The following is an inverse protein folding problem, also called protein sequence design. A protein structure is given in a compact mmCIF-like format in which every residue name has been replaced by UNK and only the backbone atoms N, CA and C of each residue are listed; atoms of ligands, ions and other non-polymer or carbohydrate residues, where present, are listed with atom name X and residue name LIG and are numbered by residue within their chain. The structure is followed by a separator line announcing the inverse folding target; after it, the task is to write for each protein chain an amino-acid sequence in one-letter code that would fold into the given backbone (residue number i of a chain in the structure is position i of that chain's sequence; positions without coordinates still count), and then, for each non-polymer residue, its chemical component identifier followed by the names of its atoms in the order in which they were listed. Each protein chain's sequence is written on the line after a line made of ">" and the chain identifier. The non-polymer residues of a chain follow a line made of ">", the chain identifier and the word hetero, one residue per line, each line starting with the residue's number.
data_IF_743379186858
#
_entry.id   IF_743379186858
#
_cell.length_a   1.000
_cell.length_b   1.000
_cell.length_c   1.000
_cell.angle_alpha   90.00
_cell.angle_beta   90.00
_cell.angle_gamma   90.00
#
_symmetry.space_group_name_H-M   'P 1'
#
loop_
_entity.id
_entity.type
_entity.pdbx_description
1 polymer ?
#
# COMPACT_ATOMS: atom_id res chain seq x y z
N UNK A 1 -11.06 49.37 -15.07
CA UNK A 1 -10.55 48.96 -14.39
C UNK A 1 -11.08 47.40 -13.81
N UNK A 2 -10.64 45.84 -14.80
CA UNK A 2 -11.44 44.85 -13.97
C UNK A 2 -10.99 44.71 -12.21
N UNK A 3 -11.57 43.66 -11.49
CA UNK A 3 -11.35 43.33 -10.32
C UNK A 3 -11.05 41.70 -10.60
N UNK A 4 -9.64 41.68 -10.08
CA UNK A 4 -9.20 40.03 -10.07
C UNK A 4 -9.94 39.68 -8.56
N UNK A 5 -10.23 38.56 -8.97
CA UNK A 5 -10.92 37.45 -7.73
C UNK A 5 -10.63 36.13 -7.71
N UNK A 6 -9.99 35.84 -7.05
CA UNK A 6 -9.57 34.27 -6.31
C UNK A 6 -10.61 33.48 -5.81
N UNK A 7 -11.00 32.21 -5.96
CA UNK A 7 -11.86 31.42 -5.23
C UNK A 7 -11.19 29.95 -5.09
N UNK A 8 -11.26 29.86 -3.96
CA UNK A 8 -10.99 28.25 -3.85
C UNK A 8 -12.55 27.16 -3.97
N UNK A 9 -12.22 26.38 -3.98
CA UNK A 9 -13.32 25.30 -5.06
C UNK A 9 -13.04 23.83 -3.99
N UNK A 10 -13.84 23.04 -3.22
CA UNK A 10 -13.62 21.77 -2.86
C UNK A 10 -14.55 20.76 -2.82
N UNK A 11 -14.62 19.79 -3.94
CA UNK A 11 -15.75 18.72 -3.93
C UNK A 11 -15.32 17.70 -3.13
N UNK A 12 -16.02 17.18 -2.82
CA UNK A 12 -16.10 15.58 -2.22
C UNK A 12 -17.07 14.37 -3.09
N UNK A 13 -16.70 13.43 -3.17
CA UNK A 13 -17.25 12.06 -3.73
C UNK A 13 -16.82 10.90 -3.36
N UNK A 14 -18.41 10.21 -2.46
CA UNK A 14 -18.34 8.66 -2.09
C UNK A 14 -18.32 7.49 -3.01
N UNK A 15 -17.43 7.14 -3.56
CA UNK A 15 -17.19 6.11 -4.58
C UNK A 15 -17.26 4.31 -3.53
N UNK A 16 -17.88 3.84 -4.26
CA UNK A 16 -17.35 2.24 -3.75
C UNK A 16 -16.18 1.56 -4.96
N UNK A 17 -15.11 0.89 -4.18
CA UNK A 17 -14.64 0.36 -4.62
C UNK A 17 -14.81 -1.13 -6.02
N UNK A 18 -14.33 -1.09 -6.87
CA UNK A 18 -14.60 -2.22 -7.77
C UNK A 18 -13.67 -2.92 -8.43
N UNK A 19 -12.35 -2.81 -7.67
CA UNK A 19 -11.30 -3.69 -7.55
C UNK A 19 -10.78 -4.05 -5.77
N UNK A 20 -9.97 -5.10 -5.77
CA UNK A 20 -9.17 -5.82 -4.85
C UNK A 20 -7.78 -6.16 -5.41
N UNK A 21 -6.86 -5.37 -4.72
CA UNK A 21 -5.59 -6.03 -4.72
C UNK A 21 -5.18 -6.73 -3.41
N UNK A 22 -4.77 -7.78 -3.84
CA UNK A 22 -4.25 -8.98 -3.40
C UNK A 22 -2.90 -9.39 -2.94
N UNK A 23 -2.05 -9.19 -2.65
CA UNK A 23 -0.71 -9.79 -1.84
C UNK A 23 -0.58 -10.69 -0.84
N UNK A 24 0.62 -11.63 -1.08
CA UNK A 24 1.22 -12.95 -1.12
C UNK A 24 2.43 -12.94 -0.42
N UNK A 25 2.72 -12.84 0.72
CA UNK A 25 4.09 -13.24 0.66
C UNK A 25 5.07 -14.16 1.94
N UNK A 26 5.80 -14.63 1.44
CA UNK A 26 6.18 -15.53 2.66
C UNK A 26 7.42 -15.14 2.70
N UNK A 27 8.26 -16.09 3.71
CA UNK A 27 9.94 -16.18 3.86
C UNK A 27 10.23 -17.66 4.15
N UNK A 28 10.80 -17.92 2.95
CA UNK A 28 11.50 -19.74 3.20
C UNK A 28 12.69 -19.44 2.98
N UNK A 29 13.07 -20.39 3.92
CA UNK A 29 14.37 -20.81 4.47
C UNK A 29 15.00 -22.53 4.38
N UNK A 30 16.09 -23.11 4.15
CA UNK A 30 16.34 -24.11 4.00
C UNK A 30 17.50 -24.52 4.20
N UNK A 31 18.29 -25.29 4.07
CA UNK A 31 19.80 -25.41 3.99
C UNK A 31 20.43 -25.89 3.11
N UNK A 32 19.39 -26.32 1.46
CA UNK A 32 19.42 -26.68 0.10
C UNK A 32 18.61 -25.94 -0.56
N UNK A 33 19.47 -25.01 -1.76
CA UNK A 33 19.09 -24.22 -2.87
C UNK A 33 18.12 -24.69 -3.43
N UNK A 34 18.37 -25.47 -4.36
CA UNK A 34 17.70 -26.46 -4.58
C UNK A 34 16.21 -26.86 -4.22
N UNK A 35 15.86 -27.07 -3.06
CA UNK A 35 14.67 -27.64 -2.32
C UNK A 35 13.75 -26.09 -2.06
N UNK A 36 15.16 -25.08 -1.98
CA UNK A 36 14.17 -23.93 -1.57
C UNK A 36 13.33 -23.32 -2.82
N UNK A 37 14.45 -23.67 -3.98
CA UNK A 37 13.99 -23.13 -5.53
C UNK A 37 11.98 -23.86 -5.96
N UNK A 38 12.59 -25.88 -5.47
CA UNK A 38 11.30 -26.08 -6.15
C UNK A 38 10.24 -26.02 -5.26
N UNK A 39 10.51 -25.67 -4.02
CA UNK A 39 9.12 -25.38 -2.79
C UNK A 39 8.15 -23.70 -3.61
N UNK A 40 9.43 -22.78 -3.72
CA UNK A 40 8.92 -21.56 -4.43
C UNK A 40 8.18 -21.84 -5.56
N UNK A 41 8.65 -22.40 -6.45
CA UNK A 41 8.44 -22.20 -7.79
C UNK A 41 6.61 -23.29 -7.94
N UNK A 42 7.25 -23.87 -6.91
CA UNK A 42 5.79 -25.40 -6.55
C UNK A 42 4.40 -24.31 -6.22
N UNK A 43 4.92 -23.41 -5.10
CA UNK A 43 4.12 -22.88 -4.06
C UNK A 43 3.22 -21.48 -5.66
N UNK A 44 4.27 -21.02 -6.28
CA UNK A 44 4.45 -19.82 -7.61
C UNK A 44 3.31 -20.59 -8.62
N UNK A 45 3.58 -22.07 -9.08
CA UNK A 45 2.67 -22.34 -10.05
C UNK A 45 1.20 -22.74 -9.62
N UNK A 46 0.91 -23.08 -8.50
CA UNK A 46 -0.38 -23.69 -7.52
C UNK A 46 -1.12 -21.98 -7.78
N UNK A 47 -0.49 -21.03 -7.27
CA UNK A 47 -1.14 -20.28 -6.58
C UNK A 47 -1.38 -18.89 -8.59
N UNK A 48 -0.85 -19.10 -9.27
CA UNK A 48 -0.84 -19.06 -10.69
C UNK A 48 -1.87 -19.26 -11.33
N UNK A 49 -1.87 -20.60 -11.64
CA UNK A 49 -2.68 -21.79 -11.69
C UNK A 49 -4.35 -21.18 -11.36
N UNK A 50 -4.70 -21.18 -9.61
CA UNK A 50 -6.17 -20.64 -9.29
C UNK A 50 -6.47 -19.62 -9.68
N UNK A 51 -4.98 -18.09 -9.61
CA UNK A 51 -5.41 -16.70 -10.28
C UNK A 51 -6.30 -16.88 -11.80
N UNK A 52 -5.13 -18.00 -12.37
CA UNK A 52 -5.76 -17.76 -14.24
C UNK A 52 -6.58 -18.48 -14.24
N UNK A 53 -7.16 -19.61 -13.81
CA UNK A 53 -8.32 -20.39 -14.09
C UNK A 53 -9.72 -19.63 -13.47
N UNK A 54 -9.36 -18.21 -12.90
CA UNK A 54 -10.72 -17.77 -12.46
C UNK A 54 -11.15 -16.02 -13.35
N UNK A 55 -12.30 -15.92 -13.63
CA UNK A 55 -12.70 -14.89 -14.41
C UNK A 55 -12.62 -13.47 -13.56
N UNK A 56 -12.76 -13.34 -12.35
CA UNK A 56 -12.96 -12.22 -11.83
C UNK A 56 -11.51 -11.44 -11.16
N UNK A 57 -10.28 -12.65 -12.18
CA UNK A 57 -9.35 -12.10 -12.18
C UNK A 57 -8.80 -11.09 -13.03
N UNK A 58 -8.17 -9.89 -12.88
CA UNK A 58 -8.02 -9.10 -14.02
C UNK A 58 -6.91 -9.43 -14.97
N UNK A 59 -7.25 -9.92 -16.17
CA UNK A 59 -5.77 -9.91 -17.33
C UNK A 59 -4.35 -9.43 -16.66
N UNK A 60 -3.30 -9.87 -17.00
CA UNK A 60 -2.36 -9.20 -16.52
C UNK A 60 -1.76 -8.57 -15.26
N UNK A 61 -2.65 -8.87 -14.26
CA UNK A 61 -2.79 -8.59 -12.83
C UNK A 61 -1.93 -9.17 -12.18
N UNK A 62 -1.06 -10.54 -12.41
CA UNK A 62 -0.56 -11.44 -11.58
C UNK A 62 0.85 -10.62 -11.81
N UNK A 63 1.31 -10.44 -10.70
CA UNK A 63 3.08 -10.13 -10.77
C UNK A 63 3.56 -11.31 -9.71
N UNK A 64 4.59 -11.51 -9.94
CA UNK A 64 5.74 -11.76 -8.53
C UNK A 64 7.14 -11.45 -8.87
N UNK A 65 7.81 -11.25 -7.89
CA UNK A 65 9.02 -11.17 -7.73
C UNK A 65 10.13 -12.34 -8.09
N UNK A 66 11.30 -11.56 -8.59
CA UNK A 66 12.55 -12.63 -9.33
C UNK A 66 12.51 -13.38 -7.73
N UNK A 67 13.39 -14.13 -8.19
CA UNK A 67 13.87 -15.60 -7.61
C UNK A 67 15.10 -14.79 -6.89
N UNK A 68 15.33 -14.48 -5.62
CA UNK A 68 16.59 -13.92 -5.14
C UNK A 68 17.01 -15.05 -3.95
N UNK A 69 17.53 -16.01 -3.61
CA UNK A 69 18.31 -16.62 -2.79
C UNK A 69 19.20 -15.81 -2.00
N UNK A 70 19.33 -15.92 -0.82
CA UNK A 70 20.45 -15.17 -0.01
C UNK A 70 21.10 -15.97 0.89
N UNK A 71 22.34 -16.28 1.48
CA UNK A 71 22.61 -17.06 2.37
C UNK A 71 22.57 -16.67 3.90
N UNK A 72 21.24 -16.94 4.97
CA UNK A 72 21.37 -16.65 5.67
C UNK A 72 22.80 -17.59 6.82
N UNK A 73 22.94 -16.38 7.97
CA UNK A 73 24.48 -16.05 8.29
C UNK A 73 23.75 -15.87 10.14
N UNK A 74 24.03 -16.40 10.82
CA UNK A 74 24.20 -16.27 12.68
C UNK A 74 25.54 -15.34 12.47
N UNK A 75 25.30 -14.05 12.60
CA UNK A 75 26.33 -13.15 13.17
C UNK A 75 26.74 -13.21 14.77
N UNK A 76 27.65 -13.69 15.25
CA UNK A 76 28.00 -13.47 17.24
C UNK A 76 29.13 -12.98 16.85
N UNK A 77 28.71 -11.66 17.71
CA UNK A 77 30.19 -11.17 18.35
C UNK A 77 30.46 -11.53 19.76
N UNK A 78 31.46 -12.03 19.32
CA UNK A 78 33.07 -12.31 20.37
C UNK A 78 33.45 -10.92 21.18
N UNK A 79 33.49 -10.76 22.30
CA UNK A 79 34.05 -9.49 23.12
C UNK A 79 34.74 -10.07 24.18
N UNK A 80 36.07 -9.06 24.25
CA UNK A 80 37.38 -9.65 25.09
C UNK A 80 38.07 -8.62 25.74
N UNK A 81 38.55 -9.05 26.44
CA UNK A 81 39.91 -8.24 27.01
C UNK A 81 41.28 -8.26 26.11
N UNK A 82 41.99 -7.29 25.85
CA UNK A 82 43.41 -7.37 24.85
C UNK A 82 44.41 -8.48 25.48
N UNK A 83 44.77 -9.27 24.58
CA UNK A 83 45.79 -10.27 24.96
C UNK A 83 45.03 -11.50 26.34
N UNK A 84 44.28 -11.41 26.68
CA UNK A 84 43.84 -12.37 27.38
C UNK A 84 42.27 -12.95 26.83
N UNK A 85 42.44 -14.39 26.62
CA UNK A 85 42.23 -15.20 25.14
C UNK A 85 40.80 -16.08 26.75
N UNK A 86 41.41 -16.38 27.56
CA UNK A 86 40.17 -16.51 28.65
C UNK A 86 38.93 -15.72 29.25
N UNK A 87 39.28 -13.91 28.89
CA UNK A 87 38.02 -13.56 28.83
C UNK A 87 37.14 -12.84 27.83
N UNK A 88 37.12 -13.91 26.09
CA UNK A 88 35.84 -13.52 25.55
C UNK A 88 34.87 -14.55 25.73
N UNK A 89 34.03 -13.56 25.45
CA UNK A 89 32.53 -14.07 25.78
C UNK A 89 31.74 -13.75 24.57
N UNK A 90 30.36 -14.05 24.89
CA UNK A 90 29.54 -13.80 23.63
C UNK A 90 28.65 -12.52 23.68
N UNK A 91 28.51 -11.85 23.09
CA UNK A 91 27.44 -10.64 22.73
C UNK A 91 26.03 -10.37 24.04
N UNK A 92 25.68 -11.97 23.80
CA UNK A 92 24.74 -11.84 24.81
C UNK A 92 25.05 -12.30 26.54
N UNK A 93 26.52 -12.32 26.64
CA UNK A 93 26.77 -12.50 28.34
C UNK A 93 28.02 -10.92 28.21
N UNK A 94 28.05 -10.49 27.15
CA UNK A 94 28.90 -9.39 27.40
C UNK A 94 27.46 -8.11 27.91
N UNK A 95 26.53 -8.46 27.04
CA UNK A 95 25.28 -7.40 27.61
C UNK A 95 24.54 -7.63 28.97
N UNK A 96 24.97 -8.31 29.45
CA UNK A 96 24.35 -8.76 30.98
C UNK A 96 25.55 -8.20 32.03
N UNK A 97 26.20 -7.58 31.38
CA UNK A 97 27.72 -7.37 32.14
C UNK A 97 27.18 -5.44 32.90
N UNK A 98 28.14 -5.34 33.85
CA UNK A 98 27.24 -3.75 34.50
C UNK A 98 28.38 -3.08 33.36
N UNK A 99 27.90 -1.22 33.24
CA UNK A 99 28.02 -0.61 32.24
C UNK A 99 30.05 -0.70 33.13
N UNK A 100 30.60 -0.53 34.01
CA UNK A 100 31.85 -0.26 34.26
C UNK A 100 32.73 -1.76 33.56
N UNK A 101 32.06 -2.61 33.63
CA UNK A 101 32.88 -3.78 33.45
C UNK A 101 33.21 -4.02 31.87
N UNK A 102 32.33 -3.57 30.72
CA UNK A 102 31.67 -3.45 29.88
C UNK A 102 33.11 -2.65 29.23
N UNK A 103 33.44 -1.45 29.40
CA UNK A 103 34.40 -0.85 28.94
C UNK A 103 35.68 -1.26 28.98
N UNK A 104 35.84 -2.19 29.59
CA UNK A 104 36.94 -3.53 29.94
C UNK A 104 36.93 -3.95 28.47
N UNK A 105 36.11 -4.69 27.73
CA UNK A 105 35.96 -5.44 27.04
C UNK A 105 35.56 -4.86 25.32
N UNK A 106 36.49 -5.48 24.41
CA UNK A 106 36.08 -5.14 23.22
C UNK A 106 36.07 -5.75 22.36
N UNK A 107 35.07 -5.68 20.97
CA UNK A 107 35.36 -6.21 20.15
C UNK A 107 36.61 -6.89 19.64
N UNK A 108 36.43 -8.49 19.77
CA UNK A 108 37.26 -9.46 19.57
C UNK A 108 37.24 -9.81 17.69
N UNK A 109 36.27 -10.19 17.81
CA UNK A 109 36.20 -10.83 16.14
C UNK A 109 34.87 -11.11 16.11
N UNK A 110 34.52 -11.32 14.90
CA UNK A 110 32.48 -11.67 14.39
C UNK A 110 33.09 -12.90 13.56
N UNK A 111 32.22 -13.31 14.28
CA UNK A 111 32.03 -15.04 13.64
C UNK A 111 30.77 -15.24 12.98
N UNK A 112 30.55 -15.76 11.74
CA UNK A 112 29.25 -15.48 10.48
C UNK A 112 29.43 -17.35 10.50
N UNK A 113 27.99 -18.11 11.75
CA UNK A 113 27.59 -19.22 11.13
C UNK A 113 27.05 -19.04 10.02
N UNK A 114 27.08 -20.03 9.08
CA UNK A 114 26.34 -20.10 7.69
C UNK A 114 24.94 -21.07 8.74
N UNK A 115 24.07 -20.56 8.35
CA UNK A 115 22.42 -21.76 9.13
C UNK A 115 21.99 -21.93 7.80
N UNK A 116 21.91 -21.55 6.60
CA UNK A 116 21.20 -21.92 5.69
C UNK A 116 21.02 -20.99 4.43
N UNK A 117 20.04 -21.19 3.73
CA UNK A 117 19.60 -20.10 2.51
C UNK A 117 17.91 -19.27 3.08
N UNK A 118 18.03 -18.47 2.17
CA UNK A 118 16.06 -18.07 2.68
C UNK A 118 16.34 -17.09 1.68
N UNK A 119 14.59 -17.05 0.86
CA UNK A 119 14.50 -16.29 0.15
C UNK A 119 12.71 -15.42 0.19
N UNK A 120 12.82 -14.71 0.06
CA UNK A 120 11.23 -13.63 -0.07
C UNK A 120 10.34 -14.12 -1.58
N UNK A 121 9.34 -14.69 -0.81
CA UNK A 121 8.09 -14.95 -2.27
C UNK A 121 7.23 -13.45 -1.97
N UNK A 122 6.99 -12.95 -2.81
CA UNK A 122 5.67 -12.04 -2.99
C UNK A 122 5.35 -12.27 -4.27
N UNK A 123 3.70 -12.18 -4.20
CA UNK A 123 2.78 -12.56 -4.99
C UNK A 123 1.58 -11.87 -5.15
N UNK A 124 1.16 -10.86 -6.17
CA UNK A 124 0.19 -9.79 -6.20
C UNK A 124 -0.51 -10.21 -7.13
N UNK A 125 -2.09 -9.86 -7.11
CA UNK A 125 -3.14 -10.08 -8.30
C UNK A 125 -4.06 -9.14 -7.81
N UNK A 126 -5.25 -8.58 -8.64
CA UNK A 126 -6.02 -7.62 -8.82
C UNK A 126 -7.50 -8.82 -9.45
N UNK A 127 -8.26 -8.65 -8.04
CA UNK A 127 -9.63 -8.86 -8.59
C UNK A 127 -10.67 -7.84 -9.02
N UNK A 128 -11.34 -8.09 -10.29
CA UNK A 128 -12.54 -6.93 -10.03
C UNK A 128 -13.82 -7.40 -9.55
N UNK A 129 -14.33 -6.40 -8.75
CA UNK A 129 -15.68 -6.77 -7.58
C UNK A 129 -16.79 -7.27 -8.67
N UNK A 130 -17.28 -8.74 -8.68
CA UNK A 130 -18.23 -8.80 -8.83
C UNK A 130 -19.28 -9.67 -8.15
N UNK A 131 -20.18 -10.58 -8.40
CA UNK A 131 -21.17 -11.17 -7.42
C UNK A 131 -20.12 -12.61 -7.35
N UNK A 132 -19.37 -13.03 -7.95
CA UNK A 132 -18.23 -14.45 -7.91
C UNK A 132 -16.86 -13.97 -7.17
N UNK A 133 -16.69 -12.57 -6.88
CA UNK A 133 -15.37 -12.43 -6.26
C UNK A 133 -15.06 -12.62 -5.35
N UNK A 134 -16.37 -12.95 -4.06
CA UNK A 134 -16.43 -13.10 -2.65
C UNK A 134 -15.67 -14.86 -2.70
N UNK A 135 -16.62 -15.89 -3.63
CA UNK A 135 -15.61 -17.08 -3.61
C UNK A 135 -14.44 -17.31 -4.19
N UNK A 136 -14.23 -16.61 -5.10
CA UNK A 136 -12.71 -16.47 -5.79
C UNK A 136 -11.86 -15.81 -4.76
N UNK A 137 -12.03 -14.86 -3.74
CA UNK A 137 -11.12 -14.11 -2.80
C UNK A 137 -11.11 -15.19 -1.52
N UNK A 138 -12.11 -15.91 -0.93
CA UNK A 138 -11.88 -17.11 0.23
C UNK A 138 -11.10 -17.99 -0.54
N UNK A 139 -11.61 -18.62 -1.85
CA UNK A 139 -10.73 -19.45 -2.56
C UNK A 139 -8.61 -19.04 -2.11
N UNK A 140 -8.46 -18.33 -2.79
CA UNK A 140 -7.23 -17.77 -2.81
C UNK A 140 -6.63 -17.69 -1.15
N UNK A 141 -7.88 -17.19 -0.12
CA UNK A 141 -7.36 -17.22 1.02
C UNK A 141 -6.91 -18.31 1.92
N UNK A 142 -7.71 -19.44 1.69
CA UNK A 142 -7.14 -20.66 1.58
C UNK A 142 -5.72 -21.76 1.30
N UNK A 143 -6.09 -20.65 0.09
CA UNK A 143 -4.78 -21.39 -0.79
C UNK A 143 -3.64 -20.91 -0.06
N UNK A 144 -3.41 -19.85 0.64
CA UNK A 144 -2.39 -18.68 1.13
C UNK A 144 -2.07 -19.47 2.61
N UNK A 145 -3.36 -20.01 3.42
CA UNK A 145 -3.49 -20.80 4.44
C UNK A 145 -2.25 -22.22 4.20
N UNK A 146 -2.87 -22.77 3.30
CA UNK A 146 -2.33 -24.29 3.09
C UNK A 146 -0.79 -23.93 2.51
N UNK A 147 -0.39 -22.85 2.15
CA UNK A 147 1.22 -22.84 1.92
C UNK A 147 1.76 -21.83 2.97
N UNK A 148 1.02 -21.55 4.22
CA UNK A 148 2.09 -20.63 4.97
C UNK A 148 2.05 -19.30 4.72
N UNK A 149 1.35 -18.73 3.88
CA UNK A 149 1.89 -17.25 3.13
C UNK A 149 0.74 -16.26 4.00
N UNK A 150 1.61 -15.41 4.13
CA UNK A 150 0.78 -14.20 4.74
C UNK A 150 -0.12 -13.67 3.77
N UNK A 151 -1.49 -12.86 3.43
CA UNK A 151 -1.91 -12.56 2.84
C UNK A 151 -2.59 -11.16 3.37
N UNK A 152 -2.53 -10.74 2.71
CA UNK A 152 -2.89 -8.93 2.68
C UNK A 152 -3.98 -8.35 1.12
N UNK A 153 -4.94 -7.55 1.38
CA UNK A 153 -6.04 -7.05 0.64
C UNK A 153 -6.16 -5.36 0.78
N UNK A 154 -6.12 -4.97 -0.08
CA UNK A 154 -6.69 -3.31 -0.73
C UNK A 154 -7.83 -3.93 -1.33
N UNK A 155 -8.90 -2.88 -0.70
CA UNK A 155 -9.93 -2.85 -1.78
C UNK A 155 -9.29 -0.81 -2.64
N UNK A 156 -9.53 -1.59 -3.87
CA UNK A 156 -8.64 0.35 -4.60
C UNK A 156 -10.13 0.40 -6.21
N UNK A 157 -9.78 1.64 -6.61
CA UNK A 157 -10.38 1.65 -7.57
C UNK A 157 -9.57 1.27 -8.70
N UNK A 158 -10.65 0.79 -9.90
CA UNK A 158 -9.49 0.69 -11.46
C UNK A 158 -9.47 1.85 -11.96
N UNK A 159 -8.41 2.04 -12.80
CA UNK A 159 -7.90 3.22 -13.36
C UNK A 159 -8.97 3.74 -14.21
N UNK A 160 -9.79 2.97 -14.84
CA UNK A 160 -10.94 3.44 -15.11
C UNK A 160 -11.99 4.78 -14.53
N UNK A 161 -12.16 3.64 -13.35
CA UNK A 161 -13.26 4.02 -12.61
C UNK A 161 -12.76 5.63 -11.66
N UNK A 162 -11.35 5.61 -11.22
CA UNK A 162 -10.22 6.48 -10.58
C UNK A 162 -10.35 7.37 -11.52
N UNK A 163 -10.23 7.65 -13.21
CA UNK A 163 -10.09 8.49 -14.05
C UNK A 163 -10.96 9.43 -13.96
N UNK A 164 -12.46 8.53 -14.17
CA UNK A 164 -13.87 9.03 -14.30
C UNK A 164 -14.51 10.03 -13.16
N UNK A 165 -14.06 9.15 -11.99
CA UNK A 165 -14.03 10.16 -10.62
C UNK A 165 -13.22 11.38 -10.45
N UNK A 166 -12.23 11.33 -11.11
CA UNK A 166 -11.48 12.53 -11.15
C UNK A 166 -11.99 13.54 -12.06
N UNK A 167 -12.21 13.31 -13.00
CA UNK A 167 -13.14 13.98 -14.02
C UNK A 167 -14.58 14.73 -13.65
N UNK A 168 -15.07 13.66 -12.99
CA UNK A 168 -16.44 14.43 -12.14
C UNK A 168 -16.09 15.07 -11.19
N UNK A 169 -15.23 14.98 -10.41
CA UNK A 169 -14.58 15.82 -9.45
C UNK A 169 -14.40 17.52 -10.14
N UNK A 170 -13.97 17.17 -10.95
CA UNK A 170 -13.10 18.36 -11.78
C UNK A 170 -13.80 19.75 -12.27
N UNK A 171 -14.59 18.96 -13.04
CA UNK A 171 -16.03 19.76 -13.59
C UNK A 171 -16.88 19.63 -12.15
N UNK A 172 -17.26 19.16 -11.30
CA UNK A 172 -17.82 19.78 -10.08
C UNK A 172 -17.12 20.97 -9.65
N UNK A 173 -16.22 20.98 -8.91
CA UNK A 173 -15.28 21.62 -8.79
C UNK A 173 -15.14 23.14 -9.65
N UNK A 174 -14.92 23.29 -10.84
CA UNK A 174 -15.03 24.28 -11.57
C UNK A 174 -16.62 24.98 -11.78
N UNK A 175 -17.65 24.12 -11.56
CA UNK A 175 -18.89 24.79 -11.23
C UNK A 175 -18.90 25.20 -10.16
N UNK A 176 -18.42 24.81 -9.08
CA UNK A 176 -18.98 25.42 -7.44
C UNK A 176 -18.15 26.96 -8.10
N UNK A 177 -16.80 26.60 -8.24
CA UNK A 177 -16.48 27.64 -7.97
C UNK A 177 -16.50 28.46 -9.03
N UNK A 178 -17.22 28.65 -10.34
CA UNK A 178 -17.61 29.60 -10.52
C UNK A 178 -19.08 30.47 -10.37
N UNK A 179 -19.53 29.29 -9.77
CA UNK A 179 -20.75 29.54 -8.85
C UNK A 179 -21.11 30.70 -8.07
N UNK A 180 -19.55 30.15 -6.79
CA UNK A 180 -19.71 31.45 -6.22
C UNK A 180 -19.37 32.53 -6.28
N UNK A 181 -18.25 32.50 -7.58
CA UNK A 181 -17.75 33.99 -8.25
C UNK A 181 -18.97 34.66 -8.77
N UNK A 182 -20.11 33.92 -9.18
CA UNK A 182 -21.27 34.30 -9.26
C UNK A 182 -22.30 35.42 -8.39
N UNK A 183 -22.43 34.32 -7.29
CA UNK A 183 -23.08 35.04 -6.24
C UNK A 183 -22.48 36.49 -5.57
N UNK A 184 -21.18 36.07 -5.49
CA UNK A 184 -20.29 37.39 -4.85
C UNK A 184 -20.79 38.65 -5.97
N UNK A 185 -20.87 38.05 -7.07
CA UNK A 185 -20.81 39.62 -8.03
C UNK A 185 -21.97 39.98 -7.85
N UNK A 186 -23.50 38.96 -7.98
CA UNK A 186 -24.51 39.89 -8.01
C UNK A 186 -25.15 40.25 -7.00
N UNK A 187 -24.22 39.89 -5.40
CA UNK A 187 -24.72 40.24 -4.38
C UNK A 187 -23.33 42.40 -3.64
N UNK A 188 -22.45 41.87 -4.44
CA UNK A 188 -21.90 43.14 -4.13
C UNK A 188 -22.42 44.14 -5.22
N UNK A 189 -23.07 43.93 -6.76
CA UNK A 189 -23.67 45.01 -7.12
C UNK A 189 -24.27 44.30 -8.35
N UNK A 190 -26.10 44.45 -7.52
CA UNK A 190 -26.70 43.56 -8.14
C UNK A 190 -27.47 44.09 -9.52
N UNK A 191 -27.27 45.86 -9.84
CA UNK A 191 -27.75 46.94 -11.01
C UNK A 191 -26.99 46.31 -12.42
N UNK A 192 -25.67 45.83 -12.20
CA UNK A 192 -25.04 46.21 -13.40
C UNK A 192 -24.47 44.68 -13.82
N UNK A 193 -24.87 44.20 -14.92
CA UNK A 193 -24.21 42.94 -16.15
C UNK A 193 -22.69 42.92 -15.97
N UNK A 194 -22.09 42.03 -14.90
CA UNK A 194 -20.69 42.28 -15.05
C UNK A 194 -20.34 41.12 -16.08
N UNK A 195 -19.76 41.33 -16.78
CA UNK A 195 -18.90 39.99 -17.57
C UNK A 195 -17.76 39.51 -16.40
N UNK A 196 -18.13 37.95 -16.21
CA UNK A 196 -16.80 37.14 -15.41
C UNK A 196 -16.03 36.63 -16.65
N UNK A 197 -14.51 36.90 -16.21
CA UNK A 197 -13.69 36.07 -17.35
C UNK A 197 -13.31 35.61 -16.76
N UNK A 198 -12.85 34.16 -16.86
CA UNK A 198 -11.94 33.15 -16.30
C UNK A 198 -10.71 32.95 -16.91
N UNK A 199 -9.37 33.33 -15.71
CA UNK A 199 -7.94 34.02 -16.42
C UNK A 199 -7.63 32.90 -16.40
N UNK A 200 -7.67 32.19 -15.30
CA UNK A 200 -6.54 31.11 -14.76
C UNK A 200 -7.64 30.15 -14.03
N UNK A 201 -7.42 28.63 -14.13
CA UNK A 201 -7.41 27.48 -13.22
C UNK A 201 -6.87 26.90 -12.55
N UNK A 202 -5.62 27.04 -11.37
CA UNK A 202 -4.81 26.15 -10.97
C UNK A 202 -5.24 24.56 -9.91
N UNK A 203 -4.48 23.60 -10.37
CA UNK A 203 -5.15 22.37 -10.29
C UNK A 203 -3.56 22.41 -9.62
N UNK A 204 -4.03 22.72 -7.84
CA UNK A 204 -2.40 21.92 -7.36
C UNK A 204 -1.70 20.77 -8.07
N UNK A 205 -2.70 19.31 -8.58
CA UNK A 205 -2.13 18.25 -8.69
C UNK A 205 -1.59 18.21 -10.22
N UNK A 206 -2.01 19.22 -11.33
CA UNK A 206 -1.05 19.25 -12.09
C UNK A 206 0.53 19.99 -11.95
N UNK A 207 0.99 20.63 -11.11
CA UNK A 207 2.07 20.82 -10.46
C UNK A 207 2.68 19.74 -10.18
N UNK A 208 2.35 18.74 -10.00
CA UNK A 208 3.26 17.36 -9.31
C UNK A 208 2.77 16.02 -10.19
N UNK A 209 3.49 16.82 -11.41
CA UNK A 209 3.89 15.17 -12.49
C UNK A 209 4.26 13.76 -12.00
N UNK A 210 5.46 14.18 -11.04
CA UNK A 210 6.15 13.51 -10.96
C UNK A 210 6.00 12.59 -9.71
N UNK A 211 4.54 12.77 -8.74
CA UNK A 211 4.07 12.01 -7.82
C UNK A 211 2.92 11.75 -8.07
N UNK A 212 2.98 10.20 -8.70
CA UNK A 212 1.70 9.24 -8.96
C UNK A 212 0.88 9.38 -7.47
N UNK A 213 -0.63 9.62 -8.09
CA UNK A 213 -1.84 10.10 -7.41
C UNK A 213 -1.88 8.95 -5.88
N UNK A 214 -1.18 9.88 -4.77
CA UNK A 214 -1.51 9.54 -3.67
C UNK A 214 -2.58 10.15 -3.69
N UNK A 215 -3.88 8.74 -3.55
CA UNK A 215 -4.82 8.12 -2.98
C UNK A 215 -4.54 7.97 -1.24
N UNK A 216 -4.79 9.05 -0.39
CA UNK A 216 -4.75 9.03 0.79
C UNK A 216 -5.42 6.91 0.64
N UNK A 217 -4.85 6.30 0.98
CA UNK A 217 -4.92 4.80 1.27
C UNK A 217 -5.53 5.43 2.58
N UNK A 218 -7.13 5.01 3.04
CA UNK A 218 -6.97 4.51 3.84
C UNK A 218 -6.98 3.06 3.63
N UNK A 219 -5.86 2.59 4.28
CA UNK A 219 -5.55 1.30 4.67
C UNK A 219 -6.24 0.91 6.17
N UNK A 220 -7.52 0.42 5.65
CA UNK A 220 -7.44 -0.23 6.50
C UNK A 220 -6.62 -1.53 6.96
N UNK A 221 -5.80 -0.91 7.87
CA UNK A 221 -4.60 -1.68 8.60
C UNK A 221 -5.60 -2.62 9.36
N UNK A 222 -5.84 -3.40 9.32
CA UNK A 222 -5.91 -4.87 10.05
C UNK A 222 -4.17 -5.28 10.37
N UNK A 223 -3.99 -4.26 10.89
CA UNK A 223 -2.48 -4.35 11.55
C UNK A 223 -2.56 -4.59 13.05
N UNK A 224 -3.38 -5.84 12.92
CA UNK A 224 -3.14 -6.63 14.30
C UNK A 224 -2.02 -7.59 14.19
N UNK A 225 -0.91 -6.99 14.43
CA UNK A 225 0.31 -8.10 15.07
C UNK A 225 0.07 -7.91 16.24
N UNK A 226 -1.08 -9.03 16.42
CA UNK A 226 -1.00 -9.68 17.66
C UNK A 226 -0.98 -11.11 17.58
N UNK A 227 0.19 -11.90 17.88
CA UNK A 227 0.40 -12.97 18.10
C UNK A 227 -0.78 -13.45 18.94
N UNK A 228 -1.95 -13.27 18.37
CA UNK A 228 -2.56 -14.15 19.03
C UNK A 228 -3.59 -15.54 17.68
N UNK A 229 -3.06 -16.48 18.16
CA UNK A 229 -3.84 -17.73 17.69
C UNK A 229 -5.22 -17.75 17.62
N UNK A 230 -6.18 -16.94 17.32
CA UNK A 230 -7.43 -17.00 16.61
C UNK A 230 -7.46 -16.71 15.61
N UNK A 231 -7.99 -18.27 15.21
CA UNK A 231 -8.28 -17.92 13.42
C UNK A 231 -9.06 -17.34 13.31
N UNK A 232 -9.12 -16.16 12.61
CA UNK A 232 -10.36 -15.30 12.41
C UNK A 232 -10.83 -16.08 11.36
N UNK A 233 -11.77 -16.41 11.40
CA UNK A 233 -12.62 -17.29 10.27
C UNK A 233 -13.04 -16.39 9.55
N UNK A 234 -12.54 -16.38 8.28
CA UNK A 234 -13.09 -14.97 7.23
C UNK A 234 -14.54 -15.71 6.57
N UNK A 235 -15.50 -15.30 7.26
CA UNK A 235 -17.03 -15.72 6.47
C UNK A 235 -17.18 -15.22 4.74
N UNK A 236 -18.23 -15.23 4.13
CA UNK A 236 -18.47 -14.22 2.96
C UNK A 236 -19.09 -13.20 3.29
N UNK A 237 -20.19 -13.28 4.63
CA UNK A 237 -20.49 -11.73 5.10
C UNK A 237 -19.50 -10.81 5.50
N UNK A 238 -18.91 -11.22 5.98
CA UNK A 238 -17.40 -10.33 6.33
C UNK A 238 -16.68 -9.45 5.15
N UNK A 239 -16.72 -10.32 4.16
CA UNK A 239 -15.91 -10.13 2.65
C UNK A 239 -17.04 -9.21 2.13
N UNK A 240 -18.12 -9.50 1.84
CA UNK A 240 -19.32 -8.66 1.24
C UNK A 240 -19.16 -7.38 1.64
N UNK A 241 -18.94 -7.48 3.47
CA UNK A 241 -18.86 -5.89 3.59
C UNK A 241 -17.67 -4.81 3.36
N UNK A 242 -16.56 -5.86 3.90
CA UNK A 242 -15.21 -5.18 3.20
C UNK A 242 -15.43 -4.68 1.90
N UNK A 243 -16.16 -5.69 0.76
CA UNK A 243 -15.93 -5.30 -0.52
C UNK A 243 -17.26 -4.11 -0.77
N UNK A 244 -18.04 -3.97 0.52
CA UNK A 244 -19.43 -2.67 0.17
C UNK A 244 -19.10 -1.36 0.75
N UNK A 245 -17.65 -1.41 1.52
CA UNK A 245 -17.11 -0.06 1.83
C UNK A 245 -16.74 0.74 1.24
N UNK A 246 -17.26 2.13 1.16
CA UNK A 246 -17.10 3.13 0.34
C UNK A 246 -16.02 3.68 0.50
N UNK A 247 -15.25 4.74 -0.15
CA UNK A 247 -14.31 5.52 -0.22
C UNK A 247 -14.79 7.00 -0.24
N UNK A 248 -14.81 8.50 0.55
CA UNK A 248 -14.03 9.45 -0.24
C UNK A 248 -13.53 9.82 -0.61
N UNK A 249 -13.26 10.42 -1.99
CA UNK A 249 -12.56 11.07 -2.63
C UNK A 249 -13.14 12.82 -2.63
N UNK A 250 -11.52 13.22 -2.40
CA UNK A 250 -11.75 15.15 -2.76
C UNK A 250 -10.72 15.58 -3.58
N UNK A 251 -11.28 16.19 -4.13
CA UNK A 251 -10.43 17.43 -4.75
C UNK A 251 -10.64 18.83 -4.70
N UNK A 252 -9.68 19.78 -4.79
CA UNK A 252 -9.77 20.76 -4.47
C UNK A 252 -9.29 21.87 -5.61
N UNK A 253 -9.45 22.86 -6.36
CA UNK A 253 -9.20 23.85 -7.41
C UNK A 253 -8.98 25.00 -6.63
N UNK A 254 -8.41 25.87 -7.26
CA UNK A 254 -8.57 27.53 -7.61
C UNK A 254 -8.91 27.95 -8.92
N UNK A 255 -10.07 29.05 -8.69
CA UNK A 255 -10.34 29.67 -10.10
C UNK A 255 -9.63 31.63 -9.74
N UNK A 256 -9.10 31.76 -10.53
CA UNK A 256 -9.26 33.19 -10.90
C UNK A 256 -9.80 33.84 -11.99
N UNK A 257 -10.97 34.72 -11.63
CA UNK A 257 -11.27 35.48 -12.14
C UNK A 257 -11.53 36.96 -12.55
N UNK A 258 -11.55 37.32 -13.59
CA UNK A 258 -11.57 38.88 -13.89
C UNK A 258 -12.92 39.35 -14.19
N UNK A 259 -13.47 40.31 -13.16
CA UNK A 259 -14.85 40.82 -13.32
C UNK A 259 -14.65 42.43 -13.91
N UNK A 260 -15.14 42.39 -14.98
CA UNK A 260 -15.19 43.83 -15.73
C UNK A 260 -16.47 44.43 -16.18
#
# INVERSE_FOLDING_TARGET
>A
MGTIMTMNSEQKLTVKPDSVCIRLSANISGMNINEITKEINGIRGTIKEAILSKKSYQNNSFKQNSLNIAKYVNTERIYGISGDESSYISEAEYNKLPYNTRLKYKLIRINHNFIGYSSNLNISATLTISDTTVEDFIALYELSIKHNLTFYYDCTLSNKLADSTMETLYANCISDGISKIENIVSKVNPMKNRIINIIEIIDPKAINHDSGIMYERSAIRTADTARDTSEQIITPELIADIFNNTQEISYNLTIKADIV
#
